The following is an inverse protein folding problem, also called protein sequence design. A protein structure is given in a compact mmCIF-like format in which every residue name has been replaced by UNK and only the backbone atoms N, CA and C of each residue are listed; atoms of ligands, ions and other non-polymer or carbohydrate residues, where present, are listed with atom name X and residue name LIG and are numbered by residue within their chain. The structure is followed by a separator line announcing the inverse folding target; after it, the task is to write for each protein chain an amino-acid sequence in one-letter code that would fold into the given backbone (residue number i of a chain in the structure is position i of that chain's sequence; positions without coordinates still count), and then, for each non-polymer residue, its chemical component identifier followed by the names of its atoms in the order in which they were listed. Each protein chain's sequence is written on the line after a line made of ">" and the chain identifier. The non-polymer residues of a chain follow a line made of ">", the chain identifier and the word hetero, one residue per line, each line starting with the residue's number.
data_IF_647114418153
#
_entry.id   IF_647114418153
#
_cell.length_a   1.000
_cell.length_b   1.000
_cell.length_c   1.000
_cell.angle_alpha   90.00
_cell.angle_beta   90.00
_cell.angle_gamma   90.00
#
_symmetry.space_group_name_H-M   'P 1'
#
loop_
_entity.id
_entity.type
_entity.pdbx_description
1 polymer ?
#
# COMPACT_ATOMS: atom_id res chain seq x y z
N UNK A 1 -26.62 -7.29 5.23
CA UNK A 1 -25.83 -7.00 6.36
C UNK A 1 -24.07 -7.52 6.17
N UNK A 2 -23.96 -8.54 5.15
CA UNK A 2 -22.57 -9.29 4.90
C UNK A 2 -22.07 -8.76 3.69
N UNK A 3 -22.28 -7.92 2.85
CA UNK A 3 -21.54 -7.31 1.41
C UNK A 3 -21.04 -6.38 2.15
N UNK A 4 -21.28 -5.42 2.46
CA UNK A 4 -20.39 -3.94 2.65
C UNK A 4 -19.28 -4.34 3.73
N UNK A 5 -18.95 -5.39 4.94
CA UNK A 5 -17.83 -5.59 5.57
C UNK A 5 -16.69 -6.78 4.87
N UNK A 6 -17.26 -7.42 3.70
CA UNK A 6 -16.54 -8.27 3.08
C UNK A 6 -15.59 -6.97 1.65
N UNK A 7 -16.52 -6.05 0.82
CA UNK A 7 -16.19 -5.17 0.10
C UNK A 7 -15.35 -4.35 0.47
N UNK A 8 -15.15 -3.77 1.69
CA UNK A 8 -13.98 -2.97 2.90
C UNK A 8 -13.13 -3.83 3.05
N UNK A 9 -13.40 -5.23 3.10
CA UNK A 9 -11.84 -6.18 3.16
C UNK A 9 -10.88 -6.39 2.03
N UNK A 10 -12.08 -6.51 0.92
CA UNK A 10 -11.70 -6.66 -0.15
C UNK A 10 -10.65 -5.20 -0.49
N UNK A 11 -11.20 -4.45 -0.46
CA UNK A 11 -10.50 -2.83 -0.56
C UNK A 11 -9.24 -2.44 0.32
N UNK A 12 -8.97 -3.19 1.45
CA UNK A 12 -8.07 -2.86 2.38
C UNK A 12 -6.81 -4.21 1.45
N UNK A 13 -7.26 -5.01 1.39
CA UNK A 13 -6.49 -6.38 0.66
C UNK A 13 -5.93 -5.55 -0.75
N UNK A 14 -6.90 -5.05 -1.46
CA UNK A 14 -6.12 -4.72 -2.89
C UNK A 14 -5.13 -3.37 -2.64
N UNK A 15 -5.38 -2.24 -1.82
CA UNK A 15 -4.42 -1.79 -1.66
C UNK A 15 -3.38 -2.05 -0.83
N UNK A 16 -2.95 -3.17 0.07
CA UNK A 16 -1.67 -3.75 0.67
C UNK A 16 -1.10 -4.39 -0.41
N UNK A 17 -1.73 -5.58 -1.52
CA UNK A 17 -1.04 -5.94 -2.93
C UNK A 17 -0.45 -4.73 -3.51
N UNK A 18 -1.04 -3.15 -3.30
CA UNK A 18 -0.49 -2.53 -4.14
C UNK A 18 0.99 -1.41 -4.36
N UNK A 19 0.74 -1.46 -2.13
CA UNK A 19 1.80 -1.36 -1.30
C UNK A 19 2.86 -2.01 -1.82
N UNK A 20 2.96 -3.38 -1.13
CA UNK A 20 3.58 -4.27 -1.42
C UNK A 20 4.72 -4.28 -2.59
N UNK A 21 3.80 -4.02 -3.60
CA UNK A 21 3.91 -4.37 -5.09
C UNK A 21 5.13 -3.12 -5.70
N UNK A 22 4.64 -2.38 -4.87
CA UNK A 22 5.30 -0.65 -5.18
C UNK A 22 6.69 -0.50 -4.61
N UNK A 23 6.49 -1.29 -3.16
CA UNK A 23 7.44 -1.40 -1.98
C UNK A 23 8.74 -2.46 -2.56
N UNK A 24 8.13 -3.47 -3.17
CA UNK A 24 9.25 -4.11 -4.08
C UNK A 24 9.98 -3.77 -5.16
N UNK A 25 9.39 -3.21 -5.90
CA UNK A 25 10.24 -2.27 -6.79
C UNK A 25 10.64 -1.17 -6.71
N UNK A 26 10.41 0.33 -5.36
CA UNK A 26 11.53 0.70 -4.76
C UNK A 26 12.58 0.18 -3.89
N UNK A 27 12.79 -1.30 -3.52
CA UNK A 27 13.38 -1.73 -3.02
C UNK A 27 14.92 -2.71 -4.34
N UNK A 28 14.29 -2.95 -5.32
CA UNK A 28 14.80 -3.32 -6.70
C UNK A 28 15.43 -2.32 -7.17
N UNK A 29 14.65 -0.70 -7.02
CA UNK A 29 15.71 0.28 -7.42
C UNK A 29 16.74 0.14 -6.82
N UNK A 30 16.66 -0.03 -5.80
CA UNK A 30 17.78 0.64 -4.96
C UNK A 30 18.79 -0.47 -4.46
N UNK A 31 18.55 -1.52 -5.08
CA UNK A 31 19.55 -2.80 -4.80
C UNK A 31 20.14 -2.63 -6.15
N UNK A 32 19.98 -2.04 -7.08
CA UNK A 32 20.22 -1.67 -8.70
C UNK A 32 21.44 -1.27 -8.14
N UNK A 33 21.36 0.13 -8.03
CA UNK A 33 22.07 1.39 -7.68
C UNK A 33 23.31 0.16 -6.72
N UNK A 34 22.50 -0.15 -5.57
CA UNK A 34 23.99 -0.72 -4.72
C UNK A 34 24.66 -2.04 -5.44
N UNK A 35 24.49 -2.69 -6.44
CA UNK A 35 24.84 -3.71 -7.59
C UNK A 35 26.15 -3.39 -8.39
N UNK A 36 26.23 -2.09 -8.34
CA UNK A 36 26.90 -1.41 -9.35
C UNK A 36 26.66 -1.29 -10.77
N UNK A 37 25.33 -0.99 -11.03
CA UNK A 37 24.70 -0.72 -12.28
C UNK A 37 24.44 0.73 -12.44
N UNK A 38 25.21 1.58 -12.96
CA UNK A 38 25.25 2.88 -13.62
C UNK A 38 24.45 3.68 -13.38
N UNK A 39 22.99 3.46 -13.65
CA UNK A 39 21.97 4.40 -13.33
C UNK A 39 20.90 3.07 -12.74
N UNK A 40 20.00 3.59 -11.65
CA UNK A 40 18.66 3.10 -11.19
C UNK A 40 17.89 3.00 -12.49
N UNK A 41 16.55 2.02 -12.40
CA UNK A 41 15.65 2.06 -13.71
C UNK A 41 14.53 3.48 -13.65
N UNK A 42 14.80 3.76 -11.98
CA UNK A 42 14.19 4.72 -11.68
C UNK A 42 14.90 6.09 -11.06
N UNK A 43 14.64 7.23 -11.53
CA UNK A 43 15.08 8.22 -10.69
C UNK A 43 14.63 8.81 -9.73
N UNK A 44 15.75 9.33 -8.85
CA UNK A 44 15.46 9.97 -7.76
C UNK A 44 14.18 10.77 -7.24
N UNK A 45 13.91 11.72 -8.01
CA UNK A 45 12.50 12.64 -8.32
C UNK A 45 11.30 11.36 -8.53
N UNK A 46 11.56 10.41 -9.28
CA UNK A 46 10.54 9.40 -9.47
C UNK A 46 10.36 8.68 -8.20
N UNK A 47 11.62 8.03 -7.93
CA UNK A 47 11.62 7.01 -6.35
C UNK A 47 11.07 7.88 -5.59
N UNK A 48 11.20 9.49 -5.01
CA UNK A 48 10.21 10.05 -4.41
C UNK A 48 8.76 9.90 -4.10
N UNK A 49 8.36 10.67 -5.51
CA UNK A 49 6.90 9.91 -5.67
C UNK A 49 6.22 8.86 -5.84
N UNK A 50 6.73 7.68 -5.72
CA UNK A 50 6.84 6.31 -6.07
C UNK A 50 6.60 6.11 -4.00
N UNK A 51 7.73 6.47 -3.15
CA UNK A 51 7.62 6.50 -1.97
C UNK A 51 6.31 7.31 -1.35
N UNK A 52 6.18 8.56 -1.67
CA UNK A 52 4.71 8.98 -1.48
C UNK A 52 3.59 8.29 -1.70
N UNK A 53 3.18 7.60 -2.90
CA UNK A 53 2.54 6.88 -3.23
C UNK A 53 2.23 5.65 -2.31
N UNK A 54 3.18 4.93 -2.07
CA UNK A 54 2.81 3.89 -1.23
C UNK A 54 2.57 4.44 0.15
N UNK A 55 3.06 5.62 0.85
CA UNK A 55 2.71 6.05 2.27
C UNK A 55 0.99 5.80 2.50
N UNK A 56 0.73 7.36 1.00
CA UNK A 56 -0.96 7.35 0.96
C UNK A 56 -1.61 5.87 0.82
N UNK A 57 -0.75 4.89 0.15
CA UNK A 57 -2.08 4.13 0.12
C UNK A 57 -2.13 3.32 1.41
N UNK A 58 -0.69 2.90 1.74
CA UNK A 58 -0.75 2.64 3.42
C UNK A 58 -1.56 2.96 4.57
N UNK A 59 -1.93 4.61 4.46
CA UNK A 59 -2.67 5.23 5.14
C UNK A 59 -4.08 4.82 4.72
N UNK A 60 -4.35 4.95 3.55
CA UNK A 60 -5.96 4.71 3.54
C UNK A 60 -5.98 2.96 3.46
N UNK A 61 -4.78 2.03 3.35
CA UNK A 61 -5.63 0.81 4.10
C UNK A 61 -5.74 1.11 5.62
N UNK A 62 -4.85 1.66 5.70
CA UNK A 62 -5.14 1.67 7.23
C UNK A 62 -6.46 2.20 8.08
N UNK A 63 -6.88 3.29 7.46
CA UNK A 63 -8.38 4.25 7.77
C UNK A 63 -9.21 3.26 7.30
N UNK A 64 -9.44 2.52 6.26
CA UNK A 64 -10.48 1.60 5.51
C UNK A 64 -10.45 0.24 7.02
N UNK A 65 -9.38 0.05 7.27
CA UNK A 65 -9.18 -1.28 8.92
C UNK A 65 -9.87 -0.41 9.95
N UNK A 66 -9.31 0.83 10.42
CA UNK A 66 -10.06 1.27 11.62
C UNK A 66 -11.35 1.43 11.35
N UNK A 67 -12.14 2.12 10.10
CA UNK A 67 -13.72 2.15 9.68
C UNK A 67 -14.00 0.24 9.55
N UNK A 68 -13.68 -0.68 9.39
CA UNK A 68 -13.83 -2.12 9.61
C UNK A 68 -14.30 -2.50 10.85
N UNK A 69 -13.35 -2.18 11.91
CA UNK A 69 -13.37 -2.39 13.41
C UNK A 69 -14.27 -1.57 13.79
N UNK A 70 -14.97 -0.58 13.90
CA UNK A 70 -15.64 0.56 14.05
C UNK A 70 -17.30 -0.11 13.22
N UNK A 71 -17.35 -0.51 12.58
CA UNK A 71 -18.70 -1.06 11.62
C UNK A 71 -18.56 -2.39 12.46
N UNK A 72 -18.27 -3.17 12.63
CA UNK A 72 -18.07 -4.21 13.01
C UNK A 72 -18.53 -4.83 14.22
N UNK A 73 -17.98 -4.18 15.14
CA UNK A 73 -18.71 -3.78 16.71
C UNK A 73 -19.86 -3.37 16.82
N UNK A 74 -20.68 -2.50 15.87
CA UNK A 74 -21.62 -1.92 15.94
C UNK A 74 -22.62 -2.70 15.61
N UNK A 75 -22.49 -3.58 14.87
CA UNK A 75 -23.38 -5.07 15.02
C UNK A 75 -23.59 -6.09 15.71
N UNK A 76 -22.97 -5.89 16.34
CA UNK A 76 -22.70 -6.83 17.35
C UNK A 76 -23.79 -6.78 18.57
N UNK A 77 -24.31 -5.51 19.02
CA UNK A 77 -25.18 -5.05 19.81
C UNK A 77 -26.52 -5.23 19.61
#
# INVERSE_FOLDING_TARGET
>A
MGNNNFQILNNIETKLIQVRSMAKIALDNTNYKCAGYDEPFISQADMGNLLWAIVDLAEMAFDDLQEYRLSGGKNNE
#
